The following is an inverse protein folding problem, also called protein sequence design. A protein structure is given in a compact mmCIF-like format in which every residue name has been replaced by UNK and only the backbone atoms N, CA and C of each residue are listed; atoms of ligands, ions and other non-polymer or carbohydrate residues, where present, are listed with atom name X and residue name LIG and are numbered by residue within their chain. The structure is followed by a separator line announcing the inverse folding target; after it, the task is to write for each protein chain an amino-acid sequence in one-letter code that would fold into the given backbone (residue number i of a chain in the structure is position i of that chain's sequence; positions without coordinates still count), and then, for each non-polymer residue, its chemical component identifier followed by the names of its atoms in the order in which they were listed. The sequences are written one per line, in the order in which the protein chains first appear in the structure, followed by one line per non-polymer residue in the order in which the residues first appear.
data_IF_247745435535
#
_entry.id   IF_247745435535
#
_cell.length_a   1.000
_cell.length_b   1.000
_cell.length_c   1.000
_cell.angle_alpha   90.00
_cell.angle_beta   90.00
_cell.angle_gamma   90.00
#
_symmetry.space_group_name_H-M   'P 1'
#
loop_
_entity.id
_entity.type
_entity.pdbx_description
1 polymer ?
#
# COMPACT_ATOMS: atom_id res chain seq x y z
N UNK A 1 42.72 -79.88 42.35
CA UNK A 1 43.59 -79.38 40.87
C UNK A 1 42.43 -78.10 40.78
N UNK A 2 42.83 -76.84 41.48
CA UNK A 2 41.93 -75.68 41.02
C UNK A 2 42.43 -74.87 40.16
N UNK A 3 41.33 -74.40 39.29
CA UNK A 3 42.06 -73.38 38.26
C UNK A 3 41.49 -71.97 38.83
N UNK A 4 42.55 -70.81 39.53
CA UNK A 4 42.62 -69.47 39.89
C UNK A 4 41.79 -68.91 38.42
N UNK A 5 40.89 -68.56 38.21
CA UNK A 5 40.59 -67.33 37.18
C UNK A 5 40.50 -66.01 37.35
N UNK A 6 41.31 -65.18 36.72
CA UNK A 6 41.85 -63.49 37.00
C UNK A 6 40.85 -63.02 36.76
N UNK A 7 39.91 -62.21 37.19
CA UNK A 7 39.16 -60.91 36.55
C UNK A 7 39.89 -60.17 36.23
N UNK A 8 39.99 -59.02 35.16
CA UNK A 8 40.41 -58.07 34.65
C UNK A 8 39.86 -56.89 34.55
N UNK A 9 39.64 -56.23 35.44
CA UNK A 9 38.87 -55.04 35.30
C UNK A 9 39.23 -54.35 33.93
N UNK A 10 38.68 -53.71 33.32
CA UNK A 10 38.53 -52.62 32.25
C UNK A 10 37.83 -51.50 32.51
N UNK A 11 38.62 -50.36 32.89
CA UNK A 11 37.92 -49.44 33.75
C UNK A 11 37.51 -48.35 31.78
N UNK A 12 36.03 -48.23 32.09
CA UNK A 12 35.74 -47.45 31.13
C UNK A 12 35.75 -46.20 31.15
N UNK A 13 36.41 -45.27 30.68
CA UNK A 13 36.66 -43.68 30.63
C UNK A 13 35.17 -42.68 29.66
N UNK A 14 34.47 -42.18 30.55
CA UNK A 14 33.62 -41.75 30.32
C UNK A 14 33.74 -39.97 30.18
N UNK A 15 34.05 -39.75 28.70
CA UNK A 15 34.37 -38.06 28.67
C UNK A 15 33.52 -37.95 28.16
N UNK A 16 32.51 -37.08 29.33
CA UNK A 16 31.85 -36.11 28.93
C UNK A 16 31.98 -34.84 28.76
N UNK A 17 31.91 -34.78 27.15
CA UNK A 17 31.95 -33.64 26.41
C UNK A 17 30.46 -32.91 26.56
N UNK A 18 30.80 -31.15 27.04
CA UNK A 18 30.00 -30.05 27.53
C UNK A 18 29.79 -29.98 26.23
N UNK A 19 28.78 -30.19 25.53
CA UNK A 19 27.95 -29.26 24.92
C UNK A 19 27.49 -27.90 25.21
N UNK A 20 28.49 -27.11 25.01
CA UNK A 20 28.13 -25.44 24.79
C UNK A 20 26.87 -25.53 23.81
N UNK A 21 25.70 -25.02 24.84
CA UNK A 21 24.31 -24.87 24.15
C UNK A 21 24.87 -22.86 23.38
N UNK A 22 24.51 -23.63 22.16
CA UNK A 22 24.97 -22.30 20.61
C UNK A 22 23.55 -21.29 21.13
N UNK A 23 23.76 -20.19 21.94
CA UNK A 23 23.00 -19.21 21.66
C UNK A 23 22.64 -18.93 20.43
N UNK A 24 21.70 -18.62 20.06
CA UNK A 24 20.82 -18.39 18.95
C UNK A 24 20.65 -17.40 19.37
N UNK A 25 21.37 -16.29 18.89
CA UNK A 25 20.84 -14.39 19.13
C UNK A 25 19.81 -14.25 17.92
N UNK A 26 18.34 -14.29 17.77
CA UNK A 26 17.30 -14.27 17.30
C UNK A 26 18.01 -12.78 17.28
N UNK A 27 18.51 -12.34 15.98
CA UNK A 27 18.73 -11.31 15.69
C UNK A 27 17.09 -10.69 15.05
N UNK A 28 16.83 -9.72 16.35
CA UNK A 28 15.91 -8.94 16.69
C UNK A 28 16.29 -7.57 15.51
N UNK A 29 15.33 -8.24 14.15
CA UNK A 29 15.29 -6.99 13.34
C UNK A 29 14.28 -5.53 13.90
N UNK A 30 15.26 -4.52 13.83
CA UNK A 30 15.24 -3.65 14.61
C UNK A 30 13.61 -2.95 14.25
N UNK A 31 12.73 -2.82 15.19
CA UNK A 31 11.43 -2.41 14.84
C UNK A 31 11.44 -1.36 13.77
N UNK A 32 10.75 -0.97 12.38
CA UNK A 32 10.63 0.08 11.54
C UNK A 32 10.69 1.43 12.42
N UNK A 33 11.45 2.67 12.37
CA UNK A 33 11.11 3.56 12.87
C UNK A 33 10.09 4.56 12.17
N UNK A 34 9.38 5.54 13.06
CA UNK A 34 8.67 6.00 12.20
C UNK A 34 9.56 7.35 11.00
N UNK A 35 8.80 7.59 9.55
CA UNK A 35 9.25 8.65 8.77
C UNK A 35 10.13 9.68 9.68
N UNK A 36 11.36 9.60 9.82
CA UNK A 36 11.85 10.65 9.55
C UNK A 36 11.46 12.33 9.22
N UNK A 37 11.95 13.00 10.19
CA UNK A 37 11.75 14.33 9.17
C UNK A 37 12.32 14.78 7.64
N UNK A 38 13.32 14.53 7.73
CA UNK A 38 13.94 14.20 6.38
C UNK A 38 13.07 13.87 5.29
N UNK A 39 12.60 12.45 5.94
CA UNK A 39 12.02 11.40 4.97
C UNK A 39 10.71 12.59 4.23
N UNK A 40 9.86 12.99 5.49
CA UNK A 40 8.83 13.71 5.10
C UNK A 40 9.13 15.29 4.08
N UNK A 41 10.39 15.15 4.36
CA UNK A 41 10.69 16.74 3.27
C UNK A 41 10.52 16.42 2.07
N UNK A 42 11.23 15.14 1.56
CA UNK A 42 10.97 14.67 0.03
C UNK A 42 9.71 14.96 -0.64
N UNK A 43 8.47 14.74 0.48
CA UNK A 43 7.24 14.70 -0.03
C UNK A 43 6.59 16.27 -0.13
N UNK A 44 7.85 17.48 0.55
CA UNK A 44 7.09 18.57 0.68
C UNK A 44 6.27 19.43 -0.71
N UNK A 45 5.58 19.67 -0.88
CA UNK A 45 4.98 20.64 -2.08
C UNK A 45 4.17 21.74 -1.62
N UNK A 46 3.98 22.78 -2.64
CA UNK A 46 3.46 24.29 -1.95
C UNK A 46 1.73 23.64 -2.51
N UNK A 47 0.85 24.44 -2.30
CA UNK A 47 -0.34 24.15 -2.39
C UNK A 47 -0.33 25.14 -3.95
N UNK A 48 -0.49 24.33 -5.36
CA UNK A 48 -0.86 24.81 -6.51
C UNK A 48 -2.39 24.68 -6.63
N UNK A 49 -3.43 25.20 -8.04
CA UNK A 49 -4.75 25.16 -8.63
C UNK A 49 -4.74 23.90 -9.38
N UNK A 50 -6.05 23.22 -9.11
CA UNK A 50 -6.11 22.04 -9.19
C UNK A 50 -6.53 22.16 -11.20
N UNK A 51 -7.22 23.58 -11.07
CA UNK A 51 -7.82 24.00 -12.21
C UNK A 51 -8.98 22.96 -13.04
N UNK A 52 -9.20 22.02 -12.14
CA UNK A 52 -10.70 21.30 -12.53
C UNK A 52 -11.60 21.30 -13.67
N UNK A 53 -11.67 20.31 -14.32
CA UNK A 53 -12.15 20.42 -15.19
C UNK A 53 -13.37 19.76 -15.43
N UNK A 54 -14.61 19.41 -16.17
CA UNK A 54 -15.41 18.37 -16.71
C UNK A 54 -15.42 17.47 -17.80
N UNK A 55 -15.08 16.46 -18.33
CA UNK A 55 -15.13 16.23 -19.71
C UNK A 55 -16.31 15.73 -19.49
N UNK A 56 -17.47 14.99 -18.84
CA UNK A 56 -18.73 14.48 -18.56
C UNK A 56 -19.20 14.00 -17.25
N UNK A 57 -20.39 13.60 -17.33
CA UNK A 57 -21.23 13.28 -16.32
C UNK A 57 -22.11 12.19 -16.53
N UNK A 58 -22.34 11.25 -15.48
CA UNK A 58 -22.94 10.19 -16.16
C UNK A 58 -24.21 10.22 -14.50
N UNK A 59 -25.70 9.90 -14.69
CA UNK A 59 -26.33 9.79 -13.27
C UNK A 59 -27.02 7.97 -13.34
N UNK A 60 -26.40 7.30 -12.58
CA UNK A 60 -26.91 6.53 -12.59
C UNK A 60 -27.13 6.21 -10.98
N UNK A 61 -28.52 5.54 -10.90
CA UNK A 61 -29.12 4.59 -9.63
C UNK A 61 -28.65 5.64 -8.24
N UNK A 62 -29.40 7.23 -8.38
CA UNK A 62 -28.82 8.01 -7.59
C UNK A 62 -27.32 8.22 -7.31
N UNK A 63 -26.64 7.70 -7.91
CA UNK A 63 -25.08 8.33 -8.43
C UNK A 63 -24.57 9.52 -9.05
N UNK A 64 -23.67 9.79 -9.06
CA UNK A 64 -22.87 11.30 -10.11
C UNK A 64 -21.60 10.39 -10.24
N UNK A 65 -21.48 10.16 -11.86
CA UNK A 65 -20.45 9.74 -11.96
C UNK A 65 -19.46 11.16 -12.64
N UNK A 66 -18.70 11.58 -12.35
CA UNK A 66 -17.83 12.68 -13.28
C UNK A 66 -16.58 12.19 -14.09
N UNK A 67 -16.94 12.26 -15.29
CA UNK A 67 -15.40 12.37 -15.46
C UNK A 67 -14.38 13.51 -15.26
N UNK A 68 -13.70 14.00 -15.16
CA UNK A 68 -12.93 14.90 -14.57
C UNK A 68 -11.06 15.02 -14.89
N UNK A 69 -10.47 15.60 -15.02
CA UNK A 69 -8.76 16.28 -14.99
C UNK A 69 -8.42 17.27 -14.53
N UNK A 70 -7.64 17.28 -13.55
CA UNK A 70 -7.17 18.58 -12.88
C UNK A 70 -5.51 18.57 -13.42
N UNK A 71 -4.91 20.03 -13.36
CA UNK A 71 -3.41 20.42 -12.98
C UNK A 71 -2.57 19.00 -12.21
N UNK A 72 -1.51 18.96 -12.75
CA UNK A 72 -1.11 17.86 -12.29
C UNK A 72 0.34 18.38 -11.51
N UNK A 73 1.24 18.92 -10.72
CA UNK A 73 2.10 19.42 -9.84
C UNK A 73 3.48 19.15 -10.44
N UNK A 74 3.65 18.20 -11.12
CA UNK A 74 4.77 18.25 -12.25
C UNK A 74 4.19 18.41 -13.36
N UNK A 75 4.02 19.68 -14.08
CA UNK A 75 3.49 19.83 -15.39
C UNK A 75 3.50 19.16 -16.53
N UNK A 76 5.11 18.69 -16.91
CA UNK A 76 5.75 17.67 -17.93
C UNK A 76 5.11 16.42 -18.05
N UNK A 77 4.15 15.94 -16.68
CA UNK A 77 3.43 14.74 -16.60
C UNK A 77 2.07 15.02 -17.58
N UNK A 78 1.43 15.97 -17.34
CA UNK A 78 0.20 16.77 -18.04
C UNK A 78 -1.04 16.59 -16.88
N UNK A 79 -2.30 16.55 -17.23
CA UNK A 79 -3.54 16.77 -16.54
C UNK A 79 -3.70 15.28 -16.12
N UNK A 80 -3.73 14.89 -14.97
CA UNK A 80 -4.45 13.71 -14.25
C UNK A 80 -5.99 13.64 -14.65
N UNK A 81 -6.13 12.55 -14.83
CA UNK A 81 -7.62 12.12 -15.46
C UNK A 81 -8.26 11.14 -13.91
N UNK A 82 -9.28 12.06 -13.53
CA UNK A 82 -10.01 11.14 -12.79
C UNK A 82 -11.42 10.86 -12.32
N UNK A 83 -12.34 9.42 -11.94
CA UNK A 83 -13.36 9.86 -12.05
C UNK A 83 -13.56 10.35 -10.41
N UNK A 84 -14.85 11.42 -10.32
CA UNK A 84 -15.23 12.05 -9.35
C UNK A 84 -16.84 11.23 -8.82
N UNK A 85 -16.88 10.41 -7.63
CA UNK A 85 -18.20 9.54 -7.58
C UNK A 85 -18.85 9.93 -6.42
N UNK A 86 -20.50 10.33 -6.22
CA UNK A 86 -20.87 10.46 -5.23
C UNK A 86 -22.40 10.33 -5.03
N UNK A 87 -22.76 10.38 -4.27
CA UNK A 87 -24.65 10.29 -3.98
C UNK A 87 -25.17 11.68 -4.57
N UNK A 88 -26.43 11.43 -5.90
CA UNK A 88 -26.66 12.86 -6.01
C UNK A 88 -27.61 13.49 -4.83
N UNK A 89 -27.91 13.04 -4.28
CA UNK A 89 -28.35 13.72 -2.62
C UNK A 89 -27.69 14.78 -2.03
N UNK A 90 -28.63 15.67 -1.28
CA UNK A 90 -27.77 16.40 -0.17
C UNK A 90 -27.20 15.87 0.96
N UNK A 91 -26.07 16.30 1.45
CA UNK A 91 -25.48 15.99 2.75
C UNK A 91 -24.12 16.09 2.81
N UNK A 92 -23.56 15.30 3.74
CA UNK A 92 -21.71 15.29 4.12
C UNK A 92 -21.52 13.99 4.11
N UNK A 93 -20.62 13.35 3.76
CA UNK A 93 -20.49 12.08 3.32
C UNK A 93 -18.67 11.65 3.30
N UNK A 94 -18.72 10.32 3.26
CA UNK A 94 -17.04 9.88 3.86
C UNK A 94 -16.37 10.58 2.50
N UNK A 95 -15.08 10.71 2.41
CA UNK A 95 -14.21 10.51 1.42
C UNK A 95 -13.34 9.61 0.77
N UNK A 96 -13.57 9.01 -0.27
CA UNK A 96 -12.69 7.49 -0.75
C UNK A 96 -11.44 7.85 -1.32
N UNK A 97 -10.18 7.69 -1.76
CA UNK A 97 -9.95 7.68 -2.40
C UNK A 97 -8.97 6.81 -2.92
N UNK A 98 -9.28 6.44 -4.11
CA UNK A 98 -9.38 4.93 -4.69
C UNK A 98 -7.94 4.78 -5.77
N UNK A 99 -6.76 4.06 -5.62
CA UNK A 99 -5.77 4.39 -6.23
C UNK A 99 -5.38 3.01 -6.81
N UNK A 100 -5.24 2.45 -8.41
CA UNK A 100 -5.11 1.46 -9.08
C UNK A 100 -3.79 0.55 -9.10
N UNK A 101 -3.92 -0.28 -9.35
CA UNK A 101 -2.89 -1.24 -9.88
C UNK A 101 -2.17 -1.32 -11.22
N UNK A 102 -0.92 -1.66 -11.60
CA UNK A 102 -0.80 -2.02 -12.62
C UNK A 102 -0.87 -3.18 -13.41
N UNK A 103 -1.85 -3.74 -13.68
CA UNK A 103 -2.62 -4.83 -14.38
C UNK A 103 -3.56 -4.89 -15.02
N UNK A 104 -3.44 -6.05 -16.00
CA UNK A 104 -4.41 -6.42 -16.78
C UNK A 104 -5.56 -7.22 -16.36
N UNK A 105 -6.98 -7.34 -16.73
CA UNK A 105 -7.45 -6.43 -17.32
C UNK A 105 -7.63 -4.84 -16.21
N UNK A 106 -8.06 -3.47 -16.47
CA UNK A 106 -8.44 -2.42 -15.90
C UNK A 106 -7.46 -2.04 -15.14
N UNK A 107 -5.98 -1.75 -15.30
CA UNK A 107 -4.63 -1.27 -14.51
C UNK A 107 -5.26 0.27 -14.77
N UNK A 108 -5.80 1.03 -14.43
CA UNK A 108 -6.45 2.34 -14.62
C UNK A 108 -7.22 2.77 -13.24
N UNK A 109 -7.96 4.57 -13.55
CA UNK A 109 -8.68 4.29 -12.84
C UNK A 109 -9.68 3.74 -13.05
N UNK A 110 -10.36 2.80 -14.07
CA UNK A 110 -11.67 2.10 -13.92
C UNK A 110 -11.87 1.25 -12.86
N UNK A 111 -10.82 0.48 -12.03
CA UNK A 111 -10.65 -0.85 -10.90
C UNK A 111 -11.69 -0.93 -10.39
N UNK A 112 -11.77 0.70 -9.91
CA UNK A 112 -12.94 0.35 -8.35
C UNK A 112 -13.81 1.12 -9.02
N UNK A 113 -14.01 1.52 -10.05
CA UNK A 113 -15.51 2.10 -10.50
C UNK A 113 -16.75 1.79 -10.22
N UNK A 114 -17.01 0.47 -9.93
CA UNK A 114 -17.72 0.02 -9.87
C UNK A 114 -18.29 -0.08 -8.17
N UNK A 115 -16.98 -0.13 -7.75
CA UNK A 115 -17.13 -0.39 -6.21
C UNK A 115 -17.52 0.86 -5.58
N UNK A 116 -17.06 2.01 -6.11
CA UNK A 116 -16.99 3.81 -5.61
C UNK A 116 -18.40 3.91 -5.98
N UNK A 117 -19.28 3.26 -7.14
CA UNK A 117 -20.66 3.34 -7.18
C UNK A 117 -21.73 2.80 -5.85
N UNK A 118 -21.30 1.34 -5.49
CA UNK A 118 -21.53 0.61 -4.63
C UNK A 118 -21.41 1.53 -2.85
N UNK A 119 -20.85 1.90 -2.81
CA UNK A 119 -20.19 2.63 -1.66
C UNK A 119 -20.85 3.87 -1.72
N UNK A 120 -20.88 4.61 -2.76
CA UNK A 120 -21.28 6.19 -3.09
C UNK A 120 -23.10 6.10 -2.37
N UNK A 121 -23.69 4.82 -2.84
CA UNK A 121 -25.20 4.64 -2.41
C UNK A 121 -25.13 4.24 -0.38
N UNK A 122 -24.32 4.34 0.11
CA UNK A 122 -23.64 3.87 1.52
C UNK A 122 -23.57 5.84 1.84
N UNK A 123 -22.43 6.80 1.30
CA UNK A 123 -22.78 7.61 1.46
C UNK A 123 -21.42 7.79 1.64
N UNK A 124 -20.57 7.87 0.43
CA UNK A 124 -19.16 8.30 0.30
C UNK A 124 -19.04 9.23 -1.18
N UNK A 125 -18.42 10.21 -0.91
CA UNK A 125 -17.49 11.03 -2.10
C UNK A 125 -16.03 9.81 -2.45
N UNK A 126 -15.69 9.36 -3.47
CA UNK A 126 -14.86 8.80 -4.19
C UNK A 126 -14.37 9.56 -5.47
N UNK A 127 -13.23 9.65 -5.34
CA UNK A 127 -12.03 10.04 -6.12
C UNK A 127 -11.14 8.80 -6.70
N UNK A 128 -11.17 8.76 -7.79
CA UNK A 128 -10.44 7.39 -8.49
C UNK A 128 -9.40 8.06 -9.71
N UNK A 129 -8.13 8.04 -9.14
CA UNK A 129 -7.35 8.69 -10.09
C UNK A 129 -6.54 8.38 -10.74
N UNK A 130 -5.85 8.66 -11.82
CA UNK A 130 -5.05 7.79 -13.25
C UNK A 130 -3.57 7.93 -12.55
N UNK A 131 -3.13 6.71 -12.13
CA UNK A 131 -1.71 7.10 -11.50
C UNK A 131 -0.71 7.04 -12.68
N UNK A 132 0.46 7.41 -12.15
CA UNK A 132 1.65 7.19 -13.56
C UNK A 132 2.96 6.72 -12.92
N UNK A 133 2.79 5.18 -12.72
CA UNK A 133 3.57 4.49 -12.35
C UNK A 133 4.95 4.56 -13.52
N UNK A 134 6.44 5.24 -12.60
CA UNK A 134 7.65 4.80 -13.28
C UNK A 134 7.84 3.94 -14.36
N UNK A 135 7.37 2.41 -13.94
CA UNK A 135 8.01 1.54 -14.66
C UNK A 135 7.08 1.15 -15.76
N UNK A 136 5.75 1.29 -15.75
CA UNK A 136 4.87 1.50 -16.54
C UNK A 136 5.83 1.73 -17.84
N UNK A 137 6.04 2.79 -18.01
CA UNK A 137 6.29 4.25 -18.77
C UNK A 137 7.48 3.42 -19.79
N UNK A 138 8.92 3.67 -19.15
CA UNK A 138 10.45 3.12 -19.09
C UNK A 138 10.98 2.99 -17.90
N UNK A 139 11.23 2.33 -17.70
CA UNK A 139 12.64 1.86 -16.17
C UNK A 139 13.79 2.74 -17.17
N UNK A 140 14.30 3.82 -16.35
CA UNK A 140 15.04 3.99 -16.70
C UNK A 140 16.72 4.02 -16.02
N UNK A 141 16.45 4.85 -14.84
CA UNK A 141 17.79 4.77 -13.70
C UNK A 141 17.26 4.91 -12.21
N UNK A 142 17.81 4.82 -11.20
CA UNK A 142 17.56 5.04 -10.09
C UNK A 142 17.38 6.15 -9.36
N UNK A 143 17.71 7.43 -9.88
CA UNK A 143 17.81 8.88 -9.52
C UNK A 143 16.11 9.25 -10.77
N UNK A 144 16.32 8.76 -11.42
CA UNK A 144 15.15 9.09 -12.62
C UNK A 144 13.52 8.86 -12.22
N UNK A 145 13.89 7.17 -11.65
CA UNK A 145 12.92 6.44 -11.33
C UNK A 145 12.38 6.97 -9.36
N UNK A 146 13.39 7.44 -8.75
CA UNK A 146 13.38 8.01 -7.59
C UNK A 146 12.33 9.45 -7.63
N UNK A 147 12.87 10.08 -8.47
CA UNK A 147 11.80 11.53 -8.35
C UNK A 147 10.72 10.94 -9.21
N UNK A 148 10.48 10.21 -10.14
CA UNK A 148 9.35 9.86 -10.05
C UNK A 148 8.23 9.37 -9.49
N UNK A 149 8.96 8.83 -8.15
CA UNK A 149 8.45 7.96 -7.27
C UNK A 149 8.16 8.99 -6.06
N UNK A 150 8.55 10.29 -6.18
CA UNK A 150 8.62 11.38 -5.11
C UNK A 150 7.33 11.62 -5.44
N UNK A 151 7.52 12.61 -6.70
CA UNK A 151 6.53 13.19 -8.06
C UNK A 151 4.94 12.14 -7.88
N UNK A 152 4.73 11.17 -8.18
CA UNK A 152 3.25 10.15 -7.77
C UNK A 152 2.90 10.40 -6.59
N UNK A 153 4.00 10.05 -5.01
CA UNK A 153 3.57 10.39 -3.51
C UNK A 153 3.02 11.86 -3.41
N UNK A 154 3.33 12.86 -4.19
CA UNK A 154 3.34 14.29 -4.18
C UNK A 154 1.68 14.13 -4.72
N UNK A 155 1.30 13.60 -6.39
CA UNK A 155 0.68 13.90 -6.26
C UNK A 155 -0.67 12.94 -6.06
N UNK A 156 -0.09 11.45 -5.51
CA UNK A 156 -1.47 11.18 -4.40
C UNK A 156 -2.03 11.93 -3.10
N UNK A 157 -1.30 12.75 -2.47
CA UNK A 157 -1.46 13.86 -1.48
C UNK A 157 -2.55 14.98 -1.95
N UNK A 158 -2.01 15.39 -3.15
CA UNK A 158 -3.16 16.48 -3.50
C UNK A 158 -4.13 16.00 -4.21
N UNK A 159 -4.15 14.30 -4.49
CA UNK A 159 -5.60 13.58 -4.76
C UNK A 159 -6.19 13.91 -3.58
N UNK A 160 -5.49 13.74 -2.40
CA UNK A 160 -6.44 13.75 -1.27
C UNK A 160 -7.11 14.82 -0.46
N UNK A 161 -6.04 16.40 -1.21
CA UNK A 161 -6.61 17.77 -0.68
C UNK A 161 -7.65 18.06 -1.96
N UNK A 162 -7.76 17.67 -3.15
CA UNK A 162 -8.75 17.63 -4.22
C UNK A 162 -9.92 17.15 -3.29
N UNK A 163 -9.89 16.16 -3.28
CA UNK A 163 -11.61 15.23 -2.29
C UNK A 163 -11.83 15.59 -1.33
N UNK A 164 -10.90 16.21 -0.45
CA UNK A 164 -11.05 17.07 0.83
C UNK A 164 -11.75 18.38 0.26
N UNK A 165 -11.34 18.97 -0.71
CA UNK A 165 -12.07 20.20 -0.91
C UNK A 165 -13.36 20.36 -1.58
N UNK A 166 -13.70 19.17 -1.52
CA UNK A 166 -15.27 18.63 -2.46
C UNK A 166 -16.58 19.19 -1.50
N UNK A 167 -17.44 20.02 -1.50
CA UNK A 167 -18.12 20.27 -0.37
C UNK A 167 -19.60 19.72 0.04
N UNK A 168 -19.01 18.45 -0.36
CA UNK A 168 -19.84 17.75 0.30
C UNK A 168 -19.01 16.53 1.17
N UNK A 169 -17.92 16.47 1.07
CA UNK A 169 -16.85 15.76 2.04
C UNK A 169 -16.94 15.97 3.46
N UNK A 170 -16.99 14.82 4.34
CA UNK A 170 -16.89 15.14 5.97
C UNK A 170 -15.27 15.39 5.89
N UNK A 171 -14.19 15.74 6.15
CA UNK A 171 -13.29 15.81 6.38
C UNK A 171 -12.44 15.11 7.62
N UNK A 172 -13.31 14.62 8.18
CA UNK A 172 -13.39 13.81 9.35
C UNK A 172 -13.19 12.13 9.01
N UNK A 173 -13.66 11.71 8.10
CA UNK A 173 -14.15 10.47 7.62
C UNK A 173 -13.45 10.01 5.69
N UNK A 174 -12.03 10.43 5.90
CA UNK A 174 -11.61 10.15 4.72
C UNK A 174 -11.07 8.87 5.02
N UNK A 175 -11.01 7.99 4.02
CA UNK A 175 -10.27 6.91 3.74
C UNK A 175 -9.61 6.71 2.61
N UNK A 176 -8.73 5.34 2.48
CA UNK A 176 -8.09 5.33 1.33
C UNK A 176 -7.73 4.02 0.81
N UNK A 177 -7.80 3.39 -0.45
CA UNK A 177 -7.85 1.76 -0.76
C UNK A 177 -6.60 1.67 -2.31
N UNK A 178 -5.85 1.40 -2.21
CA UNK A 178 -4.98 0.71 -3.01
C UNK A 178 -4.59 -0.49 -3.37
N UNK A 179 -4.00 -0.61 -4.47
CA UNK A 179 -3.66 -1.85 -5.10
C UNK A 179 -2.31 -2.16 -5.65
N UNK A 180 -1.78 -2.98 -5.16
CA UNK A 180 -0.20 -3.53 -5.68
C UNK A 180 0.20 -2.16 -5.62
N UNK A 181 0.85 -1.26 -6.79
CA UNK A 181 1.33 -0.15 -7.02
C UNK A 181 0.82 1.17 -6.08
N UNK A 182 -0.34 0.63 -6.19
CA UNK A 182 -1.72 2.39 -5.51
C UNK A 182 -1.42 1.48 -3.59
N UNK A 183 -1.36 0.56 -3.21
CA UNK A 183 -1.39 0.23 -2.12
C UNK A 183 0.61 0.45 -1.46
N UNK A 184 1.68 0.20 -2.13
CA UNK A 184 2.66 0.82 -1.86
C UNK A 184 2.98 2.32 -1.94
N UNK A 185 2.35 3.09 -2.63
CA UNK A 185 1.88 4.59 -2.22
C UNK A 185 0.97 4.90 -1.29
N UNK A 186 0.22 4.11 -1.37
CA UNK A 186 -0.87 4.76 -0.34
C UNK A 186 0.07 4.37 1.29
N UNK A 187 0.74 3.15 1.25
CA UNK A 187 1.89 2.84 2.77
C UNK A 187 2.75 4.19 2.76
N UNK A 188 3.39 4.36 2.10
CA UNK A 188 4.03 5.82 1.85
C UNK A 188 3.04 6.70 2.73
N UNK A 189 1.84 7.48 1.92
CA UNK A 189 1.15 8.09 2.22
C UNK A 189 0.72 8.19 3.96
N UNK A 190 0.28 6.86 3.85
CA UNK A 190 -0.21 6.60 5.38
C UNK A 190 1.03 7.22 6.79
N UNK A 191 2.03 6.99 6.30
CA UNK A 191 3.34 8.08 7.26
C UNK A 191 2.96 9.06 7.00
N UNK A 192 2.67 9.73 6.24
CA UNK A 192 2.50 11.32 5.89
C UNK A 192 1.68 12.24 6.36
N UNK A 193 0.26 11.57 5.85
CA UNK A 193 -1.17 12.33 5.66
C UNK A 193 -2.08 11.45 7.12
N UNK A 194 -1.68 12.81 8.10
CA UNK A 194 -2.85 12.36 9.41
C UNK A 194 -4.24 12.61 9.15
N UNK A 195 -4.86 13.17 7.63
CA UNK A 195 -6.88 13.68 7.89
C UNK A 195 -6.99 12.45 7.63
N UNK A 196 -6.22 10.88 6.68
CA UNK A 196 -6.85 9.44 6.50
C UNK A 196 -7.18 9.14 7.59
N UNK A 197 -8.26 8.27 7.61
CA UNK A 197 -8.64 7.52 9.21
C UNK A 197 -8.29 6.07 9.13
N UNK A 198 -8.55 5.63 7.67
CA UNK A 198 -8.27 3.85 7.57
C UNK A 198 -7.51 4.10 5.80
N UNK A 199 -6.98 3.26 6.32
CA UNK A 199 -6.22 2.29 4.58
C UNK A 199 -6.83 1.13 4.15
N UNK A 200 -6.71 0.90 2.81
CA UNK A 200 -6.65 -0.78 2.74
C UNK A 200 -5.90 -1.41 1.54
N UNK A 201 -5.15 -1.60 1.85
CA UNK A 201 -3.54 -1.94 1.43
C UNK A 201 -3.42 -3.20 1.00
N UNK A 202 -4.28 -3.75 -0.63
CA UNK A 202 -4.01 -4.53 -1.45
C UNK A 202 -3.36 -5.52 -2.16
N UNK A 203 -2.59 -6.28 -1.83
CA UNK A 203 -1.40 -6.95 -2.63
C UNK A 203 -0.51 -5.89 -2.86
N UNK A 204 -0.14 -4.89 -1.98
CA UNK A 204 1.45 -4.39 -2.00
C UNK A 204 2.24 -5.19 -1.18
N UNK A 205 3.40 -4.24 -1.77
CA UNK A 205 4.71 -4.95 -1.30
C UNK A 205 5.78 -3.63 -0.53
N UNK A 206 6.29 -4.20 0.30
CA UNK A 206 7.23 -2.91 1.35
C UNK A 206 8.03 -2.28 0.64
N UNK A 207 8.85 -2.61 -0.67
CA UNK A 207 9.67 -2.86 -0.94
C UNK A 207 9.94 -1.98 -2.41
N UNK A 208 9.80 -1.29 -2.90
CA UNK A 208 10.05 -0.48 -4.43
C UNK A 208 11.39 -1.45 -5.13
N UNK A 209 12.24 -0.70 -4.40
CA UNK A 209 13.80 -1.44 -5.24
C UNK A 209 13.66 -3.03 -5.88
N UNK A 210 13.45 -3.83 -4.09
CA UNK A 210 13.40 -5.23 -4.44
C UNK A 210 12.15 -5.39 -5.46
N UNK A 211 10.84 -4.57 -5.63
CA UNK A 211 9.93 -4.87 -6.67
C UNK A 211 11.02 -4.61 -7.98
N UNK A 212 11.41 -3.59 -8.10
CA UNK A 212 11.79 -3.24 -9.87
C UNK A 212 13.02 -3.65 -10.17
N UNK A 213 14.08 -3.99 -9.29
CA UNK A 213 15.06 -5.10 -9.68
C UNK A 213 14.55 -6.44 -9.95
N UNK A 214 13.95 -6.95 -9.94
CA UNK A 214 13.19 -8.41 -9.91
C UNK A 214 12.19 -8.08 -11.16
N UNK A 215 11.49 -6.85 -11.44
CA UNK A 215 10.58 -7.35 -12.43
C UNK A 215 10.73 -6.05 -13.79
N UNK A 216 11.25 -5.21 -12.87
CA UNK A 216 11.90 -4.54 -14.17
C UNK A 216 13.52 -4.27 -14.05
N UNK A 217 14.34 -5.12 -14.21
CA UNK A 217 15.60 -5.12 -14.26
C UNK A 217 16.50 -4.24 -15.13
N UNK A 218 15.61 -3.75 -16.07
CA UNK A 218 16.91 -2.88 -16.93
C UNK A 218 16.74 -1.28 -16.33
N UNK A 219 16.24 -1.08 -14.83
CA UNK A 219 16.10 0.08 -13.95
C UNK A 219 17.71 -0.19 -13.22
N UNK A 220 18.29 -1.87 -13.61
CA UNK A 220 19.85 -1.71 -12.56
C UNK A 220 20.44 -1.31 -13.42
N UNK A 221 20.74 -0.34 -14.74
CA UNK A 221 21.82 -0.40 -15.87
C UNK A 221 22.97 0.13 -15.53
N UNK A 222 22.63 1.07 -14.36
CA UNK A 222 23.78 1.58 -13.69
C UNK A 222 24.64 0.14 -12.17
N UNK A 223 24.05 -0.44 -12.24
CA UNK A 223 24.26 -1.76 -11.00
C UNK A 223 23.32 -1.82 -10.21
N UNK A 224 22.76 -3.03 -9.31
CA UNK A 224 21.34 -3.09 -8.50
C UNK A 224 22.00 -1.99 -7.53
N UNK A 225 22.77 -2.38 -6.88
CA UNK A 225 23.65 -1.48 -5.33
C UNK A 225 23.24 -0.29 -5.94
N UNK A 226 24.07 0.96 -6.81
CA UNK A 226 23.57 2.03 -6.80
C UNK A 226 21.95 2.38 -7.01
N UNK A 227 21.01 1.17 -8.10
CA UNK A 227 19.74 1.81 -7.71
C UNK A 227 18.85 1.10 -6.47
N UNK A 228 19.55 0.42 -5.54
CA UNK A 228 19.12 0.39 -4.12
C UNK A 228 19.10 1.37 -3.03
N UNK A 229 20.27 1.93 -3.39
CA UNK A 229 20.61 3.08 -2.41
C UNK A 229 19.76 4.43 -3.21
N UNK A 230 19.73 4.64 -4.18
CA UNK A 230 18.63 5.86 -5.32
C UNK A 230 17.18 5.61 -4.50
N UNK A 231 16.49 4.31 -4.30
CA UNK A 231 15.34 4.08 -4.10
C UNK A 231 14.71 3.56 -2.41
N UNK A 232 15.79 3.53 -1.61
CA UNK A 232 15.71 2.79 -0.43
C UNK A 232 14.91 3.26 0.48
N UNK A 233 15.30 4.69 0.03
CA UNK A 233 14.55 5.86 0.86
C UNK A 233 13.04 6.26 1.00
N UNK A 234 12.66 5.63 -0.08
CA UNK A 234 11.00 5.70 -0.65
C UNK A 234 10.51 3.79 -0.69
N UNK A 235 10.73 3.13 0.10
CA UNK A 235 10.58 2.01 0.02
C UNK A 235 9.31 2.35 1.30
N UNK A 236 8.02 1.66 1.02
CA UNK A 236 6.80 1.23 1.50
C UNK A 236 6.85 0.74 3.22
N UNK A 237 7.84 0.39 3.45
CA UNK A 237 7.76 -0.35 4.81
C UNK A 237 8.33 0.71 5.88
N UNK A 238 9.03 1.57 5.23
CA UNK A 238 9.70 2.68 5.52
C UNK A 238 8.69 3.65 6.37
N UNK A 239 7.24 3.88 5.49
CA UNK A 239 6.57 4.87 6.26
C UNK A 239 5.09 4.14 6.54
N UNK A 240 4.72 2.71 6.84
CA UNK A 240 3.43 2.04 6.70
C UNK A 240 3.76 2.36 8.92
N UNK A 241 4.71 1.98 9.37
CA UNK A 241 4.96 1.94 10.78
C UNK A 241 4.72 3.86 11.24
N UNK A 242 4.40 4.48 10.82
CA UNK A 242 3.68 5.61 11.15
C UNK A 242 2.11 6.81 10.75
N UNK A 243 1.88 4.98 10.16
CA UNK A 243 0.21 5.40 9.93
C UNK A 243 -0.32 5.79 11.09
N UNK A 244 -0.44 5.10 12.52
CA UNK A 244 -1.22 5.48 13.26
C UNK A 244 -1.50 6.95 13.78
N UNK A 245 -2.46 7.57 14.17
CA UNK A 245 -4.07 6.54 14.52
C UNK A 245 -4.60 5.60 13.64
N UNK A 246 -4.39 5.90 12.30
CA UNK A 246 -5.10 5.81 11.11
C UNK A 246 -5.09 3.96 11.22
N UNK A 247 -6.38 2.62 10.95
CA UNK A 247 -6.37 1.55 10.48
C UNK A 247 -6.36 1.37 9.34
N UNK A 248 -5.71 0.14 9.57
CA UNK A 248 -5.04 -0.19 8.49
C UNK A 248 -5.13 -1.74 7.79
N UNK A 249 -6.35 -2.15 7.10
CA UNK A 249 -6.66 -3.25 6.10
C UNK A 249 -5.68 -3.97 5.01
N UNK A 250 -4.54 -4.72 5.53
CA UNK A 250 -3.92 -5.44 4.67
C UNK A 250 -4.91 -6.76 3.85
N UNK A 251 -4.68 -7.02 2.40
CA UNK A 251 -5.60 -7.50 1.98
C UNK A 251 -4.69 -8.25 1.03
N UNK A 252 -4.24 -10.25 0.63
CA UNK A 252 -3.36 -10.58 0.25
C UNK A 252 -3.91 -12.28 0.32
N UNK A 253 -3.53 -12.46 -1.59
CA UNK A 253 -3.36 -13.91 -1.96
C UNK A 253 -2.31 -14.71 -1.28
N UNK A 254 -3.11 -15.83 -1.03
CA UNK A 254 -2.34 -16.68 -0.88
C UNK A 254 -1.73 -17.86 -1.86
N UNK A 255 -2.40 -17.64 -2.50
CA UNK A 255 -1.46 -17.76 -4.05
C UNK A 255 -0.62 -16.80 -5.17
N UNK A 256 -0.26 -15.70 -4.41
CA UNK A 256 0.06 -14.57 -5.17
C UNK A 256 1.43 -15.19 -5.79
N UNK A 257 1.70 -15.11 -7.18
CA UNK A 257 2.81 -15.25 -7.42
C UNK A 257 3.76 -14.18 -7.90
N UNK A 258 3.47 -12.88 -7.54
CA UNK A 258 4.18 -11.85 -7.46
C UNK A 258 5.10 -11.23 -5.99
N UNK A 259 3.91 -11.85 -4.97
CA UNK A 259 4.47 -10.95 -3.72
C UNK A 259 4.39 -12.49 -3.06
N UNK A 260 5.88 -12.94 -2.50
CA UNK A 260 5.56 -13.60 -1.35
C UNK A 260 5.27 -13.80 -0.57
N UNK A 261 4.80 -14.91 0.47
CA UNK A 261 3.87 -14.57 1.86
C UNK A 261 4.64 -13.92 3.07
N UNK A 262 6.40 -14.39 2.60
CA UNK A 262 7.02 -13.90 3.45
C UNK A 262 7.14 -12.70 3.31
N UNK A 263 7.27 -11.95 2.45
CA UNK A 263 7.71 -10.19 2.31
C UNK A 263 6.18 -10.15 2.52
N UNK A 264 5.21 -10.35 2.10
CA UNK A 264 3.70 -9.60 2.49
C UNK A 264 4.16 -9.46 4.38
N UNK A 265 4.26 -10.73 4.90
CA UNK A 265 3.93 -10.86 6.05
C UNK A 265 5.32 -9.79 7.14
N UNK A 266 6.43 -9.42 6.28
CA UNK A 266 8.20 -8.53 6.67
C UNK A 266 7.11 -7.07 6.84
N UNK A 267 5.87 -7.04 5.80
CA UNK A 267 5.04 -5.74 5.69
C UNK A 267 4.03 -5.39 6.95
N UNK A 268 3.35 -5.91 6.95
CA UNK A 268 2.42 -6.31 7.84
C UNK A 268 3.10 -5.90 9.42
N UNK A 269 4.23 -6.91 9.90
CA UNK A 269 4.82 -6.72 10.86
C UNK A 269 5.19 -5.20 11.22
N UNK A 270 5.82 -4.56 10.10
CA UNK A 270 6.20 -3.29 10.20
C UNK A 270 5.04 -2.01 9.98
N UNK A 271 4.15 -2.60 9.84
CA UNK A 271 3.07 -1.96 10.00
C UNK A 271 2.55 -1.34 11.57
N UNK A 272 2.22 -0.03 11.52
CA UNK A 272 1.62 0.38 13.05
C UNK A 272 0.36 0.16 13.20
N UNK A 273 -0.05 -0.31 14.71
CA UNK A 273 -1.47 -0.27 15.40
C UNK A 273 -2.27 0.44 14.85
N UNK A 274 -3.59 0.29 15.02
CA UNK A 274 -4.45 -0.75 14.64
C UNK A 274 -4.61 -1.18 12.87
N UNK A 275 -4.34 -2.76 13.19
CA UNK A 275 -4.51 -3.12 11.83
C UNK A 275 -4.58 -4.60 11.98
N UNK A 276 -5.47 -4.89 10.95
CA UNK A 276 -5.76 -6.60 10.35
C UNK A 276 -5.33 -7.08 8.91
N UNK A 277 -5.07 -8.17 8.99
CA UNK A 277 -4.83 -9.08 7.67
C UNK A 277 -5.34 -9.97 7.10
N UNK A 278 -5.93 -9.92 6.41
CA UNK A 278 -6.64 -10.96 5.93
C UNK A 278 -6.20 -11.52 4.41
N UNK A 279 -6.41 -13.01 4.46
CA UNK A 279 -5.48 -13.78 3.49
C UNK A 279 -6.44 -14.65 2.43
N UNK A 280 -6.87 -14.32 1.25
CA UNK A 280 -7.56 -15.39 0.52
C UNK A 280 -7.02 -16.43 -0.36
N UNK A 281 -8.02 -17.18 -1.18
CA UNK A 281 -7.59 -18.21 -1.90
C UNK A 281 -8.32 -17.35 -3.08
N UNK A 282 -6.91 -16.95 -3.89
CA UNK A 282 -7.60 -15.97 -4.80
C UNK A 282 -5.93 -15.67 -6.10
N UNK A 283 -6.42 -14.97 -7.21
CA UNK A 283 -4.80 -14.41 -7.43
C UNK A 283 -4.39 -12.56 -6.99
N UNK A 284 -3.57 -12.24 -7.69
CA UNK A 284 -2.92 -11.19 -7.36
C UNK A 284 -4.11 -9.82 -7.64
N UNK A 285 -4.66 -10.18 -7.96
CA UNK A 285 -5.55 -9.30 -8.10
C UNK A 285 -7.01 -8.86 -7.43
N UNK A 286 -7.40 -10.28 -6.68
CA UNK A 286 -7.80 -10.05 -5.21
C UNK A 286 -9.26 -9.97 -6.05
N UNK A 287 -9.59 -9.77 -6.97
CA UNK A 287 -11.08 -10.04 -8.10
C UNK A 287 -11.93 -10.59 -7.59
N UNK A 288 -12.13 -10.83 -6.24
CA UNK A 288 -13.08 -11.76 -4.86
C UNK A 288 -14.35 -11.29 -4.47
N UNK A 289 -15.59 -11.81 -4.26
CA UNK A 289 -16.42 -11.14 -3.73
C UNK A 289 -16.28 -11.10 -2.35
N UNK A 290 -15.60 -11.99 -1.91
CA UNK A 290 -15.04 -11.86 -0.04
C UNK A 290 -13.99 -10.93 -0.11
N UNK A 291 -12.95 -10.95 -0.65
CA UNK A 291 -12.22 -9.25 -0.30
C UNK A 291 -12.54 -8.46 -0.34
N UNK A 292 -14.14 -8.01 -1.54
CA UNK A 292 -14.23 -7.10 -1.37
C UNK A 292 -15.66 -6.68 -0.67
N UNK A 293 -16.24 -7.98 0.37
CA UNK A 293 -17.00 -7.68 1.21
C UNK A 293 -16.27 -7.31 2.55
N UNK A 294 -15.24 -8.09 2.47
CA UNK A 294 -13.86 -7.34 3.73
C UNK A 294 -13.83 -5.98 3.81
N UNK A 295 -13.30 -5.30 2.79
CA UNK A 295 -12.62 -4.09 2.53
C UNK A 295 -14.42 -3.20 3.02
N UNK A 296 -14.79 -3.57 2.41
CA UNK A 296 -16.45 -2.52 2.26
C UNK A 296 -17.27 -2.87 3.64
N UNK A 297 -16.98 -3.78 4.85
CA UNK A 297 -17.54 -4.28 6.30
C UNK A 297 -16.31 -3.01 6.80
N UNK A 298 -14.99 -2.86 6.60
CA UNK A 298 -13.76 -2.51 7.46
C UNK A 298 -13.86 -0.73 7.13
N UNK A 299 -14.21 -0.75 5.71
CA UNK A 299 -14.72 0.83 5.36
C UNK A 299 -15.91 1.22 5.84
N UNK A 300 -17.22 0.41 6.17
CA UNK A 300 -18.41 0.78 6.79
C UNK A 300 -17.65 0.98 8.16
N UNK A 301 -17.37 0.33 8.55
CA UNK A 301 -16.86 0.64 10.30
C UNK A 301 -15.99 1.59 10.65
N UNK A 302 -15.10 1.72 9.70
CA UNK A 302 -14.36 3.17 9.94
C UNK A 302 -13.77 4.18 9.61
N UNK A 303 -15.38 4.20 8.66
CA UNK A 303 -15.95 5.86 7.93
C UNK A 303 -17.41 5.86 8.72
N UNK A 304 -18.26 4.98 9.80
CA UNK A 304 -19.61 4.75 9.39
C UNK A 304 -20.33 5.01 8.59
N UNK A 305 -20.29 4.59 7.60
CA UNK A 305 -21.18 4.39 6.28
C UNK A 305 -22.33 3.70 7.16
N UNK A 306 -23.48 3.97 5.98
CA UNK A 306 -24.58 3.27 6.36
C UNK A 306 -24.98 2.06 5.88
N UNK A 307 -25.25 0.70 6.94
CA UNK A 307 -25.59 -0.42 6.47
C UNK A 307 -26.03 -0.73 5.21
N UNK A 308 -26.07 -1.66 4.76
CA UNK A 308 -26.59 -2.22 3.33
C UNK A 308 -28.34 -3.00 4.07
N UNK A 309 -29.22 -2.32 3.93
CA UNK A 309 -30.51 -2.88 4.31
C UNK A 309 -31.00 -4.12 3.44
#
# INVERSE_FOLDING_TARGET
MYIVATLRRIGIFITLSFLSPAFSQSMTLPLPQKPSSESARLFAYKSVAFDLKEDSVKEQDGVTIRDVHYAAYTPQRGPIRAYLVRPSGKGRFAGLLFFHWLGEPNGDRNEFLDEAVALARQGTVSLLIQGYFPWAVAPKDGETDRQRVIDETIEVRRALDLLISQPQVDRKRIGFVGHDYGAMYGAIVSGLEKRVKTYVLMAGMGNFSAWSLKYWPASAAKGEEAYRLAINALDPIRYVSGAAPAALLFQFSNTDKYIPKATASEFVLAASEPKSVIWYDALHDLNIEAARKDRHEWLTLHLGLARRT
#
